data_IF_344683574165
#
_entry.id   IF_344683574165
#
_cell.length_a   1.000
_cell.length_b   1.000
_cell.length_c   1.000
_cell.angle_alpha   90.00
_cell.angle_beta   90.00
_cell.angle_gamma   90.00
#
_symmetry.space_group_name_H-M   'P 1'
#
loop_
_entity.id
_entity.type
_entity.pdbx_description
1 polymer ?
#
# COMPACT_ATOMS: atom_id res chain seq x y z
N UNK A 1 -6.40 16.16 -13.87
CA UNK A 1 -5.39 15.81 -12.80
C UNK A 1 -5.00 16.78 -11.46
N UNK A 2 -5.78 18.15 -11.84
CA UNK A 2 -5.75 19.52 -11.24
C UNK A 2 -6.78 19.25 -10.07
N UNK A 3 -8.32 18.68 -10.37
CA UNK A 3 -9.35 18.30 -9.72
C UNK A 3 -9.44 18.08 -8.41
N UNK A 4 -8.86 16.82 -8.64
CA UNK A 4 -8.78 15.93 -7.13
C UNK A 4 -7.68 16.12 -6.21
N UNK A 5 -6.87 16.94 -6.37
CA UNK A 5 -6.16 17.97 -4.94
C UNK A 5 -6.59 18.52 -4.66
N UNK A 6 -7.14 19.60 -5.65
CA UNK A 6 -7.56 20.50 -4.77
C UNK A 6 -9.00 19.96 -3.49
N UNK A 7 -9.63 18.50 -4.23
CA UNK A 7 -10.45 18.29 -3.35
C UNK A 7 -10.34 17.71 -2.29
N UNK A 8 -8.95 16.87 -2.40
CA UNK A 8 -8.37 16.51 -0.95
C UNK A 8 -7.86 17.39 -0.52
N UNK A 9 -7.49 18.85 -0.74
CA UNK A 9 -7.20 19.86 0.13
C UNK A 9 -8.56 20.76 0.93
N UNK A 10 -9.59 20.21 0.18
CA UNK A 10 -10.83 20.56 1.13
C UNK A 10 -11.33 19.40 2.10
N UNK A 11 -10.63 18.49 2.13
CA UNK A 11 -11.28 17.00 3.07
C UNK A 11 -10.78 17.56 4.68
N UNK A 12 -11.29 17.45 5.54
CA UNK A 12 -10.99 17.26 7.21
C UNK A 12 -10.07 16.68 7.58
N UNK A 13 -9.06 16.75 8.25
CA UNK A 13 -8.18 15.71 8.90
C UNK A 13 -8.94 14.60 8.61
N UNK A 14 -9.46 13.48 9.82
CA UNK A 14 -9.81 12.46 9.51
C UNK A 14 -10.31 12.02 8.19
N UNK A 15 -10.86 12.50 7.09
CA UNK A 15 -11.30 11.65 5.95
C UNK A 15 -9.82 11.87 5.06
N UNK A 16 -8.69 12.75 5.77
CA UNK A 16 -7.76 12.91 4.78
C UNK A 16 -7.03 11.44 4.86
N UNK A 17 -7.13 11.17 6.31
CA UNK A 17 -6.44 10.07 6.87
C UNK A 17 -7.16 8.66 6.34
N UNK A 18 -8.35 8.47 6.43
CA UNK A 18 -8.94 7.89 5.83
C UNK A 18 -8.66 7.45 4.35
N UNK A 19 -8.65 8.14 3.28
CA UNK A 19 -8.19 8.14 2.25
C UNK A 19 -6.87 7.59 1.91
N UNK A 20 -5.91 8.46 3.01
CA UNK A 20 -4.38 7.38 2.93
C UNK A 20 -4.26 6.26 3.43
N UNK A 21 -5.08 5.59 4.62
CA UNK A 21 -5.51 4.30 4.99
C UNK A 21 -5.74 3.63 3.64
N UNK A 22 -7.27 4.02 2.56
CA UNK A 22 -7.51 3.28 1.82
C UNK A 22 -6.67 2.77 0.61
N UNK A 23 -5.44 4.04 0.04
CA UNK A 23 -4.36 4.30 -0.75
C UNK A 23 -3.91 3.27 -0.42
N UNK A 24 -3.19 2.86 0.91
CA UNK A 24 -2.58 1.98 1.67
C UNK A 24 -2.44 0.33 1.54
N UNK A 25 -3.52 0.13 2.11
CA UNK A 25 -4.68 -0.94 1.49
C UNK A 25 -4.40 -1.10 0.29
N UNK A 26 -5.06 -0.55 -0.65
CA UNK A 26 -4.59 -0.96 -2.11
C UNK A 26 -3.41 -1.08 -2.70
N UNK A 27 -2.14 -0.70 -2.25
CA UNK A 27 -1.20 -1.15 -2.57
C UNK A 27 -0.68 -2.13 -2.01
N UNK A 28 -1.51 -2.44 -0.48
CA UNK A 28 -0.90 -4.06 -0.22
C UNK A 28 -1.57 -4.93 -0.92
N UNK A 29 -2.70 -4.68 -1.29
CA UNK A 29 -3.60 -5.75 -2.14
C UNK A 29 -2.63 -6.17 -3.42
N UNK A 30 -2.36 -5.44 -3.94
CA UNK A 30 -1.77 -4.81 -5.67
C UNK A 30 -0.07 -5.99 -4.94
N UNK A 31 0.44 -5.21 -3.80
CA UNK A 31 1.72 -6.06 -4.08
C UNK A 31 1.37 -7.51 -3.64
N UNK A 32 0.53 -7.86 -2.87
CA UNK A 32 -0.05 -9.88 -2.56
C UNK A 32 -0.54 -10.27 -3.82
N UNK A 33 -1.03 -9.19 -4.91
CA UNK A 33 -1.27 -10.41 -6.01
C UNK A 33 -0.05 -10.38 -7.10
N UNK A 34 0.48 -9.67 -6.68
CA UNK A 34 1.91 -9.58 -7.82
C UNK A 34 2.53 -10.56 -6.95
N UNK A 35 2.67 -10.96 -5.65
CA UNK A 35 3.56 -12.15 -5.07
C UNK A 35 2.93 -13.57 -5.41
N UNK A 36 1.48 -13.64 -5.18
CA UNK A 36 0.78 -14.95 -5.56
C UNK A 36 0.95 -15.32 -6.64
N UNK A 37 0.98 -13.78 -7.85
CA UNK A 37 1.11 -14.91 -9.62
C UNK A 37 2.86 -15.27 -9.59
N UNK A 38 3.76 -14.21 -8.76
CA UNK A 38 5.01 -15.37 -8.79
C UNK A 38 5.70 -16.44 -7.90
N UNK A 39 4.23 -16.77 -7.22
CA UNK A 39 4.72 -18.15 -6.44
C UNK A 39 2.94 -18.47 -6.06
N UNK A 40 2.66 -19.36 -7.38
CA UNK A 40 2.15 -19.97 -7.22
C UNK A 40 1.36 -21.15 -5.98
N UNK A 41 0.14 -21.39 -5.23
CA UNK A 41 0.21 -22.48 -4.14
C UNK A 41 1.30 -21.60 -2.76
N UNK A 42 1.50 -20.47 -2.52
CA UNK A 42 2.12 -19.63 -1.91
C UNK A 42 1.06 -20.17 -0.27
N UNK A 43 1.49 -20.53 0.80
CA UNK A 43 0.44 -20.13 1.72
C UNK A 43 -0.12 -18.43 2.40
N UNK A 44 -0.58 -18.47 2.89
CA UNK A 44 -1.24 -17.62 3.61
C UNK A 44 0.73 -16.86 4.54
N UNK A 45 0.65 -17.43 5.65
CA UNK A 45 1.73 -17.71 6.19
C UNK A 45 3.33 -16.70 5.32
N UNK A 46 3.21 -17.42 4.63
CA UNK A 46 4.55 -17.34 3.44
C UNK A 46 3.91 -15.78 2.82
N UNK A 47 3.07 -15.58 2.68
CA UNK A 47 2.48 -14.69 1.70
C UNK A 47 2.60 -13.35 2.61
N UNK A 48 2.26 -13.28 3.74
CA UNK A 48 2.61 -12.37 5.12
C UNK A 48 3.98 -12.51 5.09
N UNK A 49 4.77 -13.23 5.27
CA UNK A 49 6.64 -12.60 5.24
C UNK A 49 7.27 -11.82 4.07
N UNK A 50 6.64 -12.19 3.49
CA UNK A 50 6.73 -11.75 2.30
C UNK A 50 6.68 -10.15 1.66
N UNK A 51 5.28 -10.59 1.65
CA UNK A 51 4.60 -8.61 1.77
C UNK A 51 5.76 -7.87 3.32
N UNK A 52 5.99 -8.33 4.42
CA UNK A 52 6.39 -7.64 5.03
C UNK A 52 7.96 -7.07 4.39
N UNK A 53 8.70 -8.21 3.89
CA UNK A 53 9.77 -7.89 3.62
C UNK A 53 9.42 -6.60 2.14
N UNK A 54 8.65 -7.15 1.43
CA UNK A 54 9.01 -5.79 0.21
C UNK A 54 8.16 -4.91 1.02
N UNK A 55 7.78 -4.10 1.89
CA UNK A 55 7.08 -3.10 2.28
C UNK A 55 8.24 -2.66 3.66
N UNK A 56 9.05 -3.10 4.09
CA UNK A 56 10.54 -2.69 4.35
C UNK A 56 11.13 -2.32 3.61
N UNK A 57 11.55 -2.85 2.53
CA UNK A 57 12.46 -2.55 1.55
C UNK A 57 12.00 -1.11 1.07
N UNK A 58 10.52 -0.88 1.18
CA UNK A 58 10.36 0.22 0.61
C UNK A 58 10.15 1.76 2.04
N UNK A 59 10.55 1.19 3.12
CA UNK A 59 10.95 2.06 4.07
C UNK A 59 12.40 2.65 4.16
N UNK A 60 12.96 1.66 3.69
CA UNK A 60 14.60 1.94 3.70
C UNK A 60 15.13 3.56 2.43
N UNK A 61 14.38 3.69 1.49
CA UNK A 61 14.32 4.14 0.83
C UNK A 61 13.98 5.69 1.12
N UNK A 62 12.94 5.89 2.46
CA UNK A 62 13.04 7.21 2.53
C UNK A 62 13.91 7.62 3.50
N UNK A 63 15.02 7.31 3.41
CA UNK A 63 16.35 8.30 4.60
C UNK A 63 17.56 8.66 3.11
N UNK A 64 17.26 8.98 2.13
CA UNK A 64 18.52 9.37 1.24
C UNK A 64 17.92 10.43 0.44
#
# INVERSE_FOLDING_TARGET
MGSEFERLGRLKPEEKVAVALDMSDACVRVCADGIRAQYPGISEEELLARLRERLEWGKRGRGR
#
